data_IF_293653482492
#
_entry.id   IF_293653482492
#
_cell.length_a   1.000
_cell.length_b   1.000
_cell.length_c   1.000
_cell.angle_alpha   90.00
_cell.angle_beta   90.00
_cell.angle_gamma   90.00
#
_symmetry.space_group_name_H-M   'P 1'
#
loop_
_entity.id
_entity.type
_entity.pdbx_description
1 polymer ?
#
# COMPACT_ATOMS: atom_id res chain seq x y z
N UNK A 1 -7.25 -14.43 34.77
CA UNK A 1 -7.21 -14.19 33.37
C UNK A 1 -8.17 -14.21 32.06
N UNK A 2 -8.77 -13.08 31.58
CA UNK A 2 -9.46 -12.80 31.05
C UNK A 2 -9.29 -13.31 29.60
N UNK A 3 -9.52 -14.32 28.71
CA UNK A 3 -9.79 -14.91 27.65
C UNK A 3 -9.45 -13.37 26.61
N UNK A 4 -8.11 -13.12 26.61
CA UNK A 4 -8.17 -12.05 25.24
C UNK A 4 -8.74 -12.65 23.83
N UNK A 5 -9.46 -13.08 23.32
CA UNK A 5 -10.08 -13.36 22.06
C UNK A 5 -9.17 -12.86 21.18
N UNK A 6 -8.08 -13.68 20.26
CA UNK A 6 -7.51 -13.12 19.04
C UNK A 6 -8.39 -12.66 18.20
N UNK A 7 -8.24 -11.70 17.78
CA UNK A 7 -9.71 -11.05 16.84
C UNK A 7 -9.00 -11.60 15.26
N UNK A 8 -10.35 -12.41 14.88
CA UNK A 8 -10.35 -12.66 13.66
C UNK A 8 -10.09 -11.35 12.48
N UNK A 9 -9.50 -11.78 11.89
CA UNK A 9 -9.30 -10.83 10.28
C UNK A 9 -10.04 -10.87 9.56
N UNK A 10 -10.86 -11.04 8.58
CA UNK A 10 -11.36 -11.51 7.54
C UNK A 10 -11.10 -10.46 6.39
N UNK A 11 -10.47 -10.81 4.87
CA UNK A 11 -10.29 -10.28 3.73
C UNK A 11 -11.66 -10.43 3.31
N UNK A 12 -12.46 -9.51 3.37
CA UNK A 12 -13.64 -9.27 2.21
C UNK A 12 -13.15 -9.10 1.04
N UNK A 13 -12.61 -8.14 0.33
CA UNK A 13 -12.19 -7.83 -0.66
C UNK A 13 -10.88 -8.31 -0.88
N UNK A 14 -10.01 -8.84 -2.00
CA UNK A 14 -8.88 -9.01 -2.33
C UNK A 14 -9.27 -8.95 -4.43
N UNK A 15 -8.89 -7.82 -4.75
CA UNK A 15 -9.08 -8.28 -6.24
C UNK A 15 -7.44 -7.18 -6.95
N UNK A 16 -7.12 -7.90 -7.90
CA UNK A 16 -6.00 -7.71 -8.80
C UNK A 16 -6.16 -6.23 -9.30
N UNK A 17 -5.11 -5.45 -9.33
CA UNK A 17 -5.10 -4.36 -10.15
C UNK A 17 -4.59 -4.86 -11.84
N UNK A 18 -5.58 -4.39 -12.91
CA UNK A 18 -5.63 -5.20 -13.71
C UNK A 18 -5.31 -3.81 -15.16
N UNK A 19 -3.92 -3.70 -15.48
CA UNK A 19 -4.08 -3.14 -16.75
C UNK A 19 -3.98 -3.59 -17.64
N UNK A 20 -4.99 -3.98 -19.35
CA UNK A 20 -5.07 -4.17 -20.17
C UNK A 20 -5.15 -5.50 -20.11
N UNK A 21 -6.22 -6.13 -19.24
CA UNK A 21 -6.39 -7.48 -18.42
C UNK A 21 -4.94 -8.02 -18.32
N UNK A 22 -3.86 -7.29 -17.88
CA UNK A 22 -2.87 -8.05 -17.20
C UNK A 22 -2.96 -7.29 -15.82
N UNK A 23 -2.45 -8.30 -14.91
CA UNK A 23 -1.84 -7.97 -13.46
C UNK A 23 -0.62 -6.44 -13.49
N UNK A 24 -1.21 -5.89 -12.69
CA UNK A 24 0.29 -4.73 -12.72
C UNK A 24 0.92 -5.17 -11.98
N UNK A 25 2.34 -5.21 -12.40
CA UNK A 25 3.50 -5.33 -11.41
C UNK A 25 4.27 -3.95 -10.91
N UNK A 26 4.28 -3.23 -9.45
CA UNK A 26 4.56 -2.07 -9.54
C UNK A 26 6.37 -1.51 -10.22
N UNK A 27 6.93 -2.90 -10.23
CA UNK A 27 8.17 -2.96 -10.94
C UNK A 27 7.56 -2.13 -12.53
N UNK A 28 6.70 -2.56 -13.21
CA UNK A 28 6.44 -2.00 -14.41
C UNK A 28 6.63 -0.41 -14.01
N UNK A 29 5.47 0.20 -13.20
CA UNK A 29 5.35 0.75 -12.79
C UNK A 29 6.19 2.17 -12.04
N UNK A 30 7.06 1.65 -11.55
CA UNK A 30 8.53 2.10 -11.33
C UNK A 30 9.16 3.12 -12.36
N UNK A 31 9.47 1.53 -13.41
CA UNK A 31 10.01 2.08 -14.91
C UNK A 31 9.59 2.99 -15.57
N UNK A 32 8.02 2.79 -15.84
CA UNK A 32 7.30 3.79 -16.23
C UNK A 32 7.32 4.89 -16.15
N UNK A 33 6.99 5.45 -14.41
CA UNK A 33 7.92 6.37 -13.93
C UNK A 33 8.79 7.27 -13.77
N UNK A 34 10.11 6.50 -13.85
CA UNK A 34 11.34 6.86 -14.04
C UNK A 34 11.53 7.35 -15.53
N UNK A 35 11.23 6.25 -16.32
CA UNK A 35 11.23 6.86 -17.89
C UNK A 35 10.62 8.21 -18.02
N UNK A 36 9.65 8.32 -17.73
CA UNK A 36 8.57 9.75 -17.77
C UNK A 36 9.21 10.80 -17.40
N UNK A 37 10.00 10.68 -15.73
CA UNK A 37 10.21 11.67 -15.41
C UNK A 37 12.04 12.57 -15.85
N UNK A 38 12.56 11.45 -16.63
CA UNK A 38 13.99 11.46 -17.22
C UNK A 38 13.29 12.28 -18.44
N UNK A 39 12.30 11.99 -19.40
CA UNK A 39 11.30 12.52 -20.84
C UNK A 39 11.03 13.95 -20.26
N UNK A 40 9.78 14.33 -19.43
CA UNK A 40 9.68 15.42 -18.66
C UNK A 40 10.54 16.50 -18.03
N UNK A 41 11.55 15.65 -17.56
CA UNK A 41 12.85 16.90 -17.27
C UNK A 41 13.57 16.96 -18.26
N UNK A 42 13.69 16.26 -19.64
CA UNK A 42 14.28 16.83 -20.64
C UNK A 42 13.46 17.82 -21.19
N UNK A 43 12.27 17.77 -21.38
CA UNK A 43 10.91 18.85 -22.65
C UNK A 43 11.29 20.19 -21.39
N UNK A 44 11.11 20.42 -20.05
CA UNK A 44 11.12 21.24 -19.36
C UNK A 44 12.39 22.46 -19.74
N UNK A 45 13.70 21.17 -20.02
CA UNK A 45 15.00 22.03 -19.96
C UNK A 45 15.02 22.27 -21.79
N UNK A 46 14.11 21.82 -22.39
CA UNK A 46 14.54 22.57 -24.11
C UNK A 46 12.92 23.29 -23.73
N UNK A 47 11.69 22.99 -23.80
CA UNK A 47 10.82 24.20 -23.67
C UNK A 47 10.70 25.46 -22.63
N UNK A 48 11.19 25.23 -21.45
CA UNK A 48 10.86 25.96 -20.39
C UNK A 48 9.49 26.49 -19.96
N UNK A 49 8.64 25.80 -20.25
CA UNK A 49 7.20 25.79 -20.25
C UNK A 49 6.77 24.92 -18.80
N UNK A 50 5.77 25.28 -18.13
CA UNK A 50 4.75 24.72 -16.71
C UNK A 50 4.55 23.50 -16.70
N UNK A 51 4.23 23.00 -18.60
CA UNK A 51 3.28 21.98 -18.43
C UNK A 51 4.26 20.50 -18.41
N UNK A 52 5.85 20.56 -18.61
CA UNK A 52 6.71 19.80 -18.51
C UNK A 52 6.30 19.56 -17.00
N UNK A 53 6.63 20.40 -16.32
CA UNK A 53 7.09 20.69 -14.79
C UNK A 53 6.31 20.01 -14.17
N UNK A 54 4.86 20.23 -14.47
CA UNK A 54 3.68 19.33 -13.46
C UNK A 54 3.73 17.89 -14.14
N UNK A 55 3.60 17.49 -14.74
CA UNK A 55 3.84 16.36 -15.28
C UNK A 55 4.92 15.44 -14.59
N UNK A 56 6.06 15.93 -14.41
CA UNK A 56 7.58 15.83 -13.92
C UNK A 56 6.93 15.39 -12.10
N UNK A 57 6.53 16.41 -11.90
CA UNK A 57 5.97 16.63 -10.32
C UNK A 57 5.01 15.26 -10.26
N UNK A 58 3.79 15.04 -10.97
CA UNK A 58 3.25 14.03 -10.68
C UNK A 58 3.68 12.57 -10.83
N UNK A 59 4.85 12.62 -11.92
CA UNK A 59 5.84 11.16 -12.06
C UNK A 59 6.51 10.60 -10.89
N UNK A 60 7.19 12.13 -10.47
CA UNK A 60 7.44 12.14 -8.59
C UNK A 60 7.13 11.50 -7.95
N UNK A 61 5.88 12.03 -7.35
CA UNK A 61 5.06 11.28 -6.55
C UNK A 61 4.46 9.58 -7.08
N UNK A 62 4.15 9.29 -7.78
CA UNK A 62 4.12 8.47 -8.82
C UNK A 62 5.07 7.10 -8.43
N UNK A 63 6.22 7.64 -8.46
CA UNK A 63 7.39 6.85 -8.33
C UNK A 63 7.94 6.99 -6.74
N UNK A 64 7.56 7.91 -5.92
CA UNK A 64 7.47 7.49 -4.46
C UNK A 64 6.45 6.62 -3.88
N UNK A 65 5.23 7.19 -4.36
CA UNK A 65 4.43 5.93 -3.81
C UNK A 65 4.64 4.57 -4.20
N UNK A 66 4.91 4.49 -5.48
CA UNK A 66 5.07 2.74 -5.83
C UNK A 66 6.04 2.00 -5.15
N UNK A 67 7.44 3.03 -4.96
CA UNK A 67 9.02 2.77 -4.08
C UNK A 67 8.47 2.38 -2.72
N UNK A 68 7.63 3.12 -2.17
CA UNK A 68 7.16 2.75 -0.84
C UNK A 68 6.24 2.18 -0.40
N UNK A 69 5.13 1.61 -1.52
CA UNK A 69 4.75 0.53 -1.66
C UNK A 69 5.61 -0.74 -1.65
N UNK A 70 6.48 -0.81 -2.60
CA UNK A 70 7.27 -2.03 -3.00
C UNK A 70 7.78 -2.11 -1.42
N UNK A 71 8.21 -1.12 -0.77
CA UNK A 71 8.79 -1.11 0.51
C UNK A 71 8.50 -1.94 1.80
N UNK A 72 7.11 -0.95 2.21
CA UNK A 72 6.39 -1.46 3.10
C UNK A 72 4.99 -2.51 2.70
N UNK A 73 4.61 -3.62 1.13
CA UNK A 73 4.09 -4.48 1.18
C UNK A 73 2.56 -3.68 1.30
N UNK A 74 2.21 -3.14 1.72
CA UNK A 74 0.81 -2.78 2.02
C UNK A 74 0.61 -0.98 2.42
N UNK A 75 -0.06 -0.58 1.58
CA UNK A 75 -0.39 0.99 1.82
C UNK A 75 -1.98 1.08 2.77
N UNK A 76 -1.92 1.61 3.44
CA UNK A 76 -3.35 1.66 4.37
C UNK A 76 -4.28 3.06 3.93
N UNK A 77 -5.05 2.96 3.02
CA UNK A 77 -6.08 4.09 2.57
C UNK A 77 -7.54 3.99 3.18
N UNK A 78 -8.02 4.44 3.91
CA UNK A 78 -9.44 4.53 5.23
C UNK A 78 -9.54 3.12 4.92
N UNK A 79 -10.82 2.68 4.16
CA UNK A 79 -11.38 1.08 3.93
C UNK A 79 -10.47 0.09 3.23
N UNK A 80 -9.72 0.54 2.34
CA UNK A 80 -9.08 -0.39 1.44
C UNK A 80 -7.49 -0.15 1.71
N UNK A 81 -6.92 -1.42 1.21
CA UNK A 81 -5.51 -1.02 1.23
C UNK A 81 -4.94 -1.41 0.28
N UNK A 82 -4.06 -1.05 -0.57
CA UNK A 82 -2.80 -0.95 -1.61
C UNK A 82 -1.79 -2.30 -1.19
N UNK A 83 -2.33 -3.35 -1.82
CA UNK A 83 -1.21 -4.63 -1.03
C UNK A 83 0.04 -4.54 -2.40
N UNK A 84 0.97 -5.21 -2.43
CA UNK A 84 2.32 -5.65 -2.94
C UNK A 84 2.66 -7.73 -2.82
N UNK A 85 2.30 -7.82 -3.44
CA UNK A 85 2.49 -9.74 -3.83
C UNK A 85 4.17 -9.85 -3.68
N UNK A 86 4.76 -10.49 -3.11
CA UNK A 86 6.33 -11.01 -3.11
C UNK A 86 6.96 -10.84 -4.77
N UNK A 87 5.85 -11.09 -5.57
CA UNK A 87 6.25 -11.49 -7.18
C UNK A 87 6.10 -9.79 -7.89
N UNK A 88 5.66 -8.88 -6.73
CA UNK A 88 5.49 -7.26 -7.15
C UNK A 88 3.63 -6.88 -7.83
N UNK A 89 3.12 -7.94 -8.01
CA UNK A 89 1.96 -7.88 -7.85
C UNK A 89 0.94 -6.98 -7.58
N UNK A 90 0.09 -6.08 -7.84
CA UNK A 90 -0.59 -4.89 -7.17
C UNK A 90 -1.82 -5.45 -6.93
N UNK A 91 -2.59 -5.43 -5.95
CA UNK A 91 -3.82 -5.75 -4.89
C UNK A 91 -4.46 -4.40 -4.45
N UNK A 92 -5.64 -4.09 -4.72
CA UNK A 92 -7.03 -3.78 -4.05
C UNK A 92 -7.17 -4.40 -2.72
N UNK A 93 -6.96 -5.11 -1.79
CA UNK A 93 -7.39 -5.39 -0.79
C UNK A 93 -8.81 -4.37 0.75
N UNK A 94 -9.50 -5.31 0.84
CA UNK A 94 -10.04 -4.77 2.06
C UNK A 94 -10.00 -6.09 3.21
N UNK A 95 -9.45 -5.42 4.31
CA UNK A 95 -8.90 -6.06 5.51
C UNK A 95 -9.89 -5.76 6.41
N UNK A 96 -10.77 -6.43 6.73
CA UNK A 96 -11.68 -6.43 8.33
C UNK A 96 -11.80 -7.26 9.13
N UNK A 97 -11.80 -6.55 10.34
CA UNK A 97 -11.51 -7.52 11.57
C UNK A 97 -12.24 -6.17 12.63
N UNK A 98 -12.99 -7.00 13.29
CA UNK A 98 -13.58 -5.96 14.64
C UNK A 98 -13.30 -6.13 15.67
N UNK A 99 -12.52 -4.99 16.48
CA UNK A 99 -11.66 -5.23 17.84
C UNK A 99 -11.88 -6.02 19.01
N UNK A 100 -12.15 -6.83 19.37
CA UNK A 100 -13.00 -7.05 20.60
C UNK A 100 -13.11 -6.98 21.95
N UNK A 101 -12.71 -5.62 22.30
CA UNK A 101 -12.07 -4.72 23.09
C UNK A 101 -13.05 -3.43 22.94
N UNK A 102 -12.96 -2.58 21.96
CA UNK A 102 -13.59 -1.51 21.95
C UNK A 102 -14.37 -1.11 20.24
N UNK A 103 -14.74 -2.00 19.62
CA UNK A 103 -15.47 -2.77 18.57
C UNK A 103 -15.12 -1.65 17.30
N UNK A 104 -13.80 -0.93 17.14
CA UNK A 104 -12.74 -0.13 16.62
C UNK A 104 -12.58 -0.98 15.56
N UNK A 105 -12.09 -0.68 14.17
CA UNK A 105 -11.39 -1.85 12.86
C UNK A 105 -10.24 -2.46 13.53
N UNK A 106 -9.48 -2.74 13.11
CA UNK A 106 -8.22 -3.38 12.99
C UNK A 106 -7.42 -2.93 11.63
N UNK A 107 -6.10 -3.06 11.96
CA UNK A 107 -4.96 -2.76 11.05
C UNK A 107 -3.94 -3.71 11.11
N UNK A 108 -2.97 -4.07 9.94
CA UNK A 108 -2.10 -5.03 10.17
C UNK A 108 -0.82 -4.27 10.00
N UNK A 109 0.16 -4.14 10.47
CA UNK A 109 1.72 -3.30 10.65
C UNK A 109 2.74 -4.30 11.08
N UNK A 110 3.41 -4.24 10.16
CA UNK A 110 5.00 -4.91 9.89
C UNK A 110 5.89 -4.08 10.30
N UNK A 111 6.01 -4.42 12.28
CA UNK A 111 7.24 -3.89 12.72
C UNK A 111 8.27 -5.08 13.07
N UNK A 112 9.66 -4.72 12.89
CA UNK A 112 10.79 -5.76 12.85
C UNK A 112 10.50 -7.09 12.81
N UNK A 113 10.24 -7.41 11.29
CA UNK A 113 9.98 -9.08 11.07
C UNK A 113 8.78 -9.57 11.41
N UNK A 114 7.86 -9.01 12.46
CA UNK A 114 6.79 -9.53 12.90
C UNK A 114 5.67 -8.80 12.54
N UNK A 115 4.28 -9.70 12.22
CA UNK A 115 2.99 -8.92 11.50
C UNK A 115 2.26 -8.94 13.08
N UNK A 116 2.00 -7.47 13.11
CA UNK A 116 0.78 -6.87 14.50
C UNK A 116 -0.18 -6.47 14.16
N UNK A 117 -1.27 -6.70 14.84
CA UNK A 117 -2.64 -6.02 14.56
C UNK A 117 -2.72 -5.25 15.57
N UNK A 118 -3.49 -3.90 15.03
CA UNK A 118 -3.76 -3.02 15.70
C UNK A 118 -5.05 -2.29 15.90
N UNK A 119 -5.35 -2.10 16.86
CA UNK A 119 -6.84 -1.36 16.64
C UNK A 119 -6.65 0.37 16.22
N UNK A 120 -7.57 0.67 15.27
CA UNK A 120 -7.57 2.08 14.89
C UNK A 120 -8.32 3.10 15.72
N UNK A 121 -8.82 2.52 16.74
CA UNK A 121 -9.81 3.23 17.52
C UNK A 121 -8.88 3.51 18.85
N UNK A 122 -7.73 2.58 19.21
CA UNK A 122 -6.68 2.44 20.34
C UNK A 122 -5.58 2.00 20.24
N UNK A 123 -4.51 2.38 19.95
CA UNK A 123 -3.17 1.87 20.01
C UNK A 123 -2.53 0.63 20.60
N UNK A 124 -3.57 0.95 21.90
CA UNK A 124 -2.96 -0.34 23.29
C UNK A 124 -3.28 -1.77 22.71
N UNK A 125 -4.45 -1.63 21.75
CA UNK A 125 -4.64 -2.94 21.37
C UNK A 125 -3.92 -3.42 20.68
N UNK A 126 -3.46 -4.33 20.63
CA UNK A 126 -2.26 -4.50 19.86
C UNK A 126 -2.62 -6.17 20.32
N UNK A 127 -2.67 -6.98 18.99
CA UNK A 127 -2.05 -8.34 18.92
C UNK A 127 -1.23 -8.96 18.23
N UNK A 128 -0.39 -10.13 18.52
CA UNK A 128 0.64 -10.23 17.55
C UNK A 128 0.35 -11.96 16.85
N UNK A 129 0.61 -11.64 15.62
CA UNK A 129 0.05 -12.54 14.74
C UNK A 129 1.38 -13.58 14.90
N UNK A 130 1.47 -14.80 15.87
CA UNK A 130 2.12 -15.66 15.36
C UNK A 130 2.03 -16.39 13.90
N UNK A 131 2.97 -16.45 13.22
CA UNK A 131 3.13 -17.42 11.96
C UNK A 131 3.05 -18.27 12.24
N UNK A 132 1.73 -19.44 11.88
CA UNK A 132 1.56 -20.65 12.14
C UNK A 132 2.43 -21.64 11.16
#
# INVERSE_FOLDING_TARGET
>A
MKNDKIPKLERILEKPIKVFGKQLKIIRVILIAGAGILYTGMLFNETHSYTPLVFLILLLILLGISAFLMFKRILYFGKYNLECSSAGDVYLTQLQGICPKCKGSLKIVKKDNTKKILCDKNDTHIWNLKEK
#
